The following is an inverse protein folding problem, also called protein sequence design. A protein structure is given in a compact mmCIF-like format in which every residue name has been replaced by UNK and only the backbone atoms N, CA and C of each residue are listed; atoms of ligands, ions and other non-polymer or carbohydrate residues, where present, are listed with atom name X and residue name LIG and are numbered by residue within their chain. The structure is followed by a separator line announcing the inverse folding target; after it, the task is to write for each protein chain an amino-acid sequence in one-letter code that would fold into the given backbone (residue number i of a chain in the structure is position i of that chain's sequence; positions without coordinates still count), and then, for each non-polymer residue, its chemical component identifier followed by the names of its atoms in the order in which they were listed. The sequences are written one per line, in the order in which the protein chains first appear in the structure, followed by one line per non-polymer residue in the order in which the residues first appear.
data_IF_882367073464
#
_entry.id   IF_882367073464
#
_cell.length_a   1.000
_cell.length_b   1.000
_cell.length_c   1.000
_cell.angle_alpha   90.00
_cell.angle_beta   90.00
_cell.angle_gamma   90.00
#
_symmetry.space_group_name_H-M   'P 1'
#
loop_
_entity.id
_entity.type
_entity.pdbx_description
1 polymer ?
#
# COMPACT_ATOMS: atom_id res chain seq x y z
N UNK A 1 17.97 -19.72 17.19
CA UNK A 1 19.19 -18.92 16.99
C UNK A 1 18.22 -17.94 15.98
N UNK A 2 18.67 -16.32 16.69
CA UNK A 2 18.09 -15.18 15.82
C UNK A 2 18.91 -14.58 15.45
N UNK A 3 19.27 -14.82 14.05
CA UNK A 3 20.72 -14.08 12.97
C UNK A 3 19.76 -12.74 12.99
N UNK A 4 20.29 -11.70 13.06
CA UNK A 4 20.77 -10.13 12.93
C UNK A 4 21.39 -9.46 11.82
N UNK A 5 20.77 -9.08 10.64
CA UNK A 5 22.18 -8.67 9.35
C UNK A 5 21.73 -7.32 9.65
N UNK A 6 22.63 -6.11 10.02
CA UNK A 6 22.42 -4.82 9.85
C UNK A 6 23.35 -4.30 9.08
N UNK A 7 22.70 -3.77 7.86
CA UNK A 7 23.28 -2.99 6.81
C UNK A 7 22.96 -1.04 7.16
N UNK A 8 23.83 -0.58 7.03
CA UNK A 8 24.21 1.22 6.97
C UNK A 8 24.75 1.33 5.84
N UNK A 9 23.45 2.34 5.99
CA UNK A 9 23.83 3.22 4.14
C UNK A 9 24.16 4.67 4.39
N UNK A 10 24.95 5.29 3.66
CA UNK A 10 24.55 6.54 3.47
C UNK A 10 23.21 7.29 3.29
N UNK A 11 22.89 8.33 4.24
CA UNK A 11 21.09 8.61 4.51
C UNK A 11 21.21 9.55 3.10
N UNK A 12 21.56 9.71 2.02
CA UNK A 12 22.02 10.56 0.62
C UNK A 12 21.94 10.00 -0.17
N UNK A 13 22.02 8.25 0.04
CA UNK A 13 21.61 7.04 -0.70
C UNK A 13 20.76 7.16 -1.72
N UNK A 14 20.47 7.28 -3.52
CA UNK A 14 19.17 7.39 -3.83
C UNK A 14 19.38 6.09 -4.67
N UNK A 15 18.32 5.12 -4.91
CA UNK A 15 18.65 3.80 -5.75
C UNK A 15 17.82 4.05 -7.16
N UNK A 16 18.29 3.65 -8.33
CA UNK A 16 17.70 3.11 -9.37
C UNK A 16 16.37 2.11 -8.77
N UNK A 17 16.60 0.93 -8.25
CA UNK A 17 16.03 0.05 -8.45
C UNK A 17 16.23 -0.69 -7.26
N UNK A 18 15.08 -0.55 -6.36
CA UNK A 18 14.92 -1.49 -4.90
C UNK A 18 14.31 -2.70 -5.25
N UNK A 19 14.83 -3.69 -4.97
CA UNK A 19 14.09 -5.41 -5.00
C UNK A 19 14.30 -5.96 -3.51
N UNK A 20 12.92 -6.02 -2.67
CA UNK A 20 13.05 -6.91 -1.52
C UNK A 20 12.25 -7.93 -1.71
N UNK A 21 12.63 -8.95 -1.04
CA UNK A 21 12.03 -9.91 -1.09
C UNK A 21 12.75 -10.95 0.10
N UNK A 22 11.37 -11.14 0.65
CA UNK A 22 11.00 -11.76 2.43
C UNK A 22 10.42 -12.44 2.06
N UNK A 23 10.81 -13.84 2.47
CA UNK A 23 9.87 -15.25 2.73
C UNK A 23 9.46 -15.52 3.81
N UNK A 24 10.32 -15.41 5.33
CA UNK A 24 9.94 -15.12 6.75
C UNK A 24 10.96 -14.15 6.92
N UNK A 25 10.48 -13.53 8.60
CA UNK A 25 11.32 -12.97 9.55
C UNK A 25 10.79 -11.53 9.29
N UNK A 26 12.08 -10.26 9.88
CA UNK A 26 11.65 -9.27 9.65
C UNK A 26 12.97 -8.43 9.03
N UNK A 27 12.26 -7.07 8.25
CA UNK A 27 13.22 -6.69 7.90
C UNK A 27 12.57 -4.79 8.23
N UNK A 28 13.32 -4.23 8.31
CA UNK A 28 13.33 -2.41 9.36
C UNK A 28 14.32 -2.26 8.22
N UNK A 29 13.81 -0.53 7.62
CA UNK A 29 14.47 0.09 6.96
C UNK A 29 13.77 1.21 6.85
N UNK A 30 14.72 2.75 7.17
CA UNK A 30 14.49 3.45 7.43
C UNK A 30 14.79 4.89 6.21
N UNK A 31 14.21 5.80 5.77
CA UNK A 31 15.09 6.66 4.76
C UNK A 31 15.46 6.22 3.14
N UNK A 32 14.39 5.49 2.53
CA UNK A 32 14.68 5.17 1.41
C UNK A 32 14.43 6.13 0.37
N UNK A 33 15.20 6.34 -1.18
CA UNK A 33 14.98 7.12 -1.92
C UNK A 33 14.98 6.34 -3.40
N UNK A 34 14.42 5.79 -3.91
CA UNK A 34 14.38 5.26 -5.64
C UNK A 34 13.42 5.38 -6.38
N UNK A 35 14.13 4.92 -7.74
CA UNK A 35 12.57 5.10 -8.80
C UNK A 35 11.77 4.03 -8.77
N UNK A 36 12.61 2.97 -8.41
CA UNK A 36 11.41 1.38 -8.66
C UNK A 36 11.81 0.93 -7.52
N UNK A 37 10.54 0.37 -6.63
CA UNK A 37 10.61 0.08 -5.13
C UNK A 37 9.57 -1.52 -5.64
N UNK A 38 10.31 -2.32 -5.50
CA UNK A 38 9.50 -4.38 -5.35
C UNK A 38 9.59 -4.79 -4.43
N UNK A 39 8.37 -4.90 -3.64
CA UNK A 39 8.25 -5.45 -2.32
C UNK A 39 7.44 -6.57 -2.32
N UNK A 40 7.88 -7.98 -2.32
CA UNK A 40 7.89 -9.73 -2.22
C UNK A 40 7.69 -9.85 -0.49
N UNK A 41 6.39 -10.16 -0.10
CA UNK A 41 6.70 -10.55 1.73
C UNK A 41 5.70 -12.01 1.72
N UNK A 42 6.25 -12.73 1.75
CA UNK A 42 5.62 -14.49 1.79
C UNK A 42 4.61 -14.57 3.23
N UNK A 43 5.76 -14.55 4.27
CA UNK A 43 4.87 -14.39 5.69
C UNK A 43 5.72 -13.60 6.60
N UNK A 44 6.62 -12.97 6.14
CA UNK A 44 7.58 -12.16 6.79
C UNK A 44 6.68 -10.89 7.22
N UNK A 45 7.45 -10.04 8.08
CA UNK A 45 7.24 -8.86 8.08
C UNK A 45 8.30 -7.67 8.14
N UNK A 46 8.04 -6.80 7.18
CA UNK A 46 8.40 -5.49 6.29
C UNK A 46 8.05 -3.97 7.05
N UNK A 47 8.89 -3.44 7.76
CA UNK A 47 8.51 -1.79 7.83
C UNK A 47 9.23 -1.10 7.28
N UNK A 48 9.04 -0.26 6.37
CA UNK A 48 9.70 0.79 5.61
C UNK A 48 9.38 2.47 6.37
N UNK A 49 9.76 2.94 6.69
CA UNK A 49 9.24 4.50 7.04
C UNK A 49 10.45 5.46 5.87
N UNK A 50 9.69 6.65 5.73
CA UNK A 50 10.20 7.42 4.84
C UNK A 50 10.61 7.19 3.83
N UNK A 51 9.94 6.42 2.88
CA UNK A 51 10.32 5.90 1.42
C UNK A 51 9.73 7.18 0.28
N UNK A 52 10.87 7.24 -0.39
CA UNK A 52 10.15 8.23 -1.72
C UNK A 52 10.33 7.30 -2.78
N UNK A 53 9.04 7.10 -3.99
CA UNK A 53 9.65 6.72 -4.87
C UNK A 53 8.90 6.64 -6.44
N UNK A 54 8.92 6.74 -7.10
CA UNK A 54 8.37 6.78 -8.35
C UNK A 54 7.43 6.30 -8.81
N UNK A 55 8.01 4.24 -9.02
CA UNK A 55 6.78 3.29 -8.71
C UNK A 55 6.90 2.36 -7.62
N UNK A 56 5.84 1.52 -7.34
CA UNK A 56 5.74 1.00 -6.21
C UNK A 56 4.91 -0.52 -6.56
N UNK A 57 5.54 -1.57 -6.36
CA UNK A 57 4.85 -2.68 -6.86
C UNK A 57 4.79 -3.77 -5.53
N UNK A 58 3.75 -4.38 -4.91
CA UNK A 58 3.89 -4.71 -3.22
C UNK A 58 2.65 -5.91 -3.26
N UNK A 59 4.02 -7.51 -3.05
CA UNK A 59 2.91 -8.03 -3.17
C UNK A 59 3.16 -9.16 -1.71
N UNK A 60 2.22 -9.08 -1.00
CA UNK A 60 1.71 -9.80 0.29
C UNK A 60 1.18 -11.01 0.11
N UNK A 61 1.83 -12.04 0.27
CA UNK A 61 1.18 -13.35 0.65
C UNK A 61 0.31 -13.74 2.20
N UNK A 62 0.95 -13.51 3.43
CA UNK A 62 0.13 -13.92 4.43
C UNK A 62 0.84 -12.83 5.96
N UNK A 63 1.82 -12.49 5.50
CA UNK A 63 2.86 -11.47 6.56
C UNK A 63 2.09 -10.08 6.56
N UNK A 64 3.09 -9.00 7.01
CA UNK A 64 2.30 -7.42 7.62
C UNK A 64 3.39 -6.83 6.91
N UNK A 65 2.89 -5.47 5.98
CA UNK A 65 3.48 -5.14 5.68
C UNK A 65 3.48 -2.89 6.06
N UNK A 66 3.94 -3.00 7.08
CA UNK A 66 4.27 -0.57 6.67
C UNK A 66 5.10 -0.35 6.56
N UNK A 67 3.96 0.86 6.19
CA UNK A 67 4.79 1.75 5.07
C UNK A 67 4.62 2.89 5.80
N UNK A 68 5.68 3.76 6.37
CA UNK A 68 5.19 5.12 7.15
C UNK A 68 5.67 6.25 6.32
N UNK A 69 5.15 7.05 6.43
CA UNK A 69 5.33 8.56 5.94
C UNK A 69 6.18 8.16 4.69
N UNK A 70 5.34 7.59 4.04
CA UNK A 70 5.78 7.43 2.33
C UNK A 70 5.32 8.20 1.80
N UNK A 71 6.20 8.91 0.05
CA UNK A 71 5.69 9.42 -1.03
C UNK A 71 5.73 8.78 -1.92
N UNK A 72 4.84 8.65 -2.61
CA UNK A 72 4.64 7.75 -4.25
C UNK A 72 4.34 8.07 -4.87
N UNK A 73 4.36 7.85 -6.46
CA UNK A 73 3.52 8.53 -7.19
C UNK A 73 2.87 7.92 -7.61
N UNK A 74 3.39 6.60 -8.20
CA UNK A 74 2.21 5.31 -8.69
C UNK A 74 2.06 4.32 -8.01
N UNK A 75 1.22 3.73 -7.28
CA UNK A 75 1.40 2.16 -6.53
C UNK A 75 0.40 1.30 -7.41
N UNK A 76 1.25 -0.01 -6.86
CA UNK A 76 -0.05 -1.30 -6.85
C UNK A 76 0.34 -1.81 -5.87
N UNK A 77 -0.93 -2.49 -5.09
CA UNK A 77 -0.51 -3.36 -3.71
C UNK A 77 -1.73 -4.85 -4.20
N UNK A 78 -1.09 -5.99 -3.90
CA UNK A 78 -1.64 -6.95 -3.95
C UNK A 78 -1.37 -7.86 -2.84
N UNK A 79 -2.75 -7.60 -1.59
CA UNK A 79 -2.65 -8.82 -0.85
C UNK A 79 -3.58 -9.61 -0.71
N UNK A 80 -2.90 -11.00 -0.16
CA UNK A 80 -3.49 -12.19 -0.42
C UNK A 80 -4.11 -12.32 1.22
N UNK A 81 -3.90 -12.96 2.32
CA UNK A 81 -4.27 -12.98 3.50
C UNK A 81 -3.54 -12.17 4.51
N UNK A 82 -2.40 -11.70 4.33
CA UNK A 82 -1.65 -10.42 4.78
C UNK A 82 -2.36 -8.97 5.43
N UNK A 83 -1.52 -8.57 6.15
CA UNK A 83 -1.86 -6.88 6.53
C UNK A 83 -1.64 -6.23 5.72
N UNK A 84 -1.71 -4.93 5.35
CA UNK A 84 -0.86 -3.65 4.92
C UNK A 84 -1.19 -2.79 5.05
N UNK A 85 -0.62 -1.87 5.87
CA UNK A 85 -0.56 -0.47 6.06
C UNK A 85 -0.02 0.47 5.80
N UNK A 86 -0.49 1.88 5.23
CA UNK A 86 -0.04 2.54 4.58
C UNK A 86 -0.29 4.02 4.99
N UNK A 87 1.00 5.24 5.36
CA UNK A 87 0.56 6.28 5.79
C UNK A 87 1.37 7.04 4.57
N UNK A 88 0.74 8.16 3.97
CA UNK A 88 1.29 9.03 3.33
C UNK A 88 0.41 9.79 2.39
N UNK A 89 1.13 10.17 1.06
CA UNK A 89 0.72 10.67 -0.66
C UNK A 89 1.15 9.65 -1.11
N UNK A 90 -0.27 9.74 -2.23
CA UNK A 90 0.17 8.67 -3.63
C UNK A 90 -0.27 9.91 -3.91
N UNK A 91 0.72 10.22 -5.09
CA UNK A 91 0.40 11.72 -6.09
C UNK A 91 -0.66 11.39 -7.55
N UNK A 92 -0.05 10.01 -7.87
CA UNK A 92 -0.64 9.45 -9.60
C UNK A 92 -1.49 8.12 -9.37
N UNK A 93 -1.66 7.05 -9.90
CA UNK A 93 -2.78 6.64 -9.48
C UNK A 93 -2.56 5.22 -8.59
N UNK A 94 -3.30 4.75 -8.12
CA UNK A 94 -3.13 3.23 -7.41
C UNK A 94 -3.77 2.38 -7.46
N UNK A 95 -3.68 1.29 -7.60
CA UNK A 95 -4.70 -0.02 -7.45
C UNK A 95 -4.23 -0.84 -6.37
N UNK A 96 -5.06 -1.45 -5.99
CA UNK A 96 -4.90 -2.31 -4.63
C UNK A 96 -5.83 -3.33 -4.78
N UNK A 97 -5.51 -4.71 -4.35
CA UNK A 97 -6.50 -6.07 -4.67
C UNK A 97 -6.18 -6.31 -3.06
N UNK A 98 -7.08 -6.89 -2.44
CA UNK A 98 -7.18 -7.48 -1.10
C UNK A 98 -7.93 -9.09 -1.26
N UNK A 99 -7.82 -9.85 -1.43
CA UNK A 99 -7.99 -11.07 -1.13
C UNK A 99 -9.04 -11.15 -0.17
N UNK A 100 -8.13 -11.80 0.84
CA UNK A 100 -9.03 -12.03 2.43
C UNK A 100 -7.98 -11.21 3.92
N UNK A 101 -7.21 -10.88 3.05
CA UNK A 101 -6.39 -9.55 4.00
C UNK A 101 -6.91 -8.15 4.58
N UNK A 102 -6.17 -7.73 4.82
CA UNK A 102 -6.89 -6.00 5.34
C UNK A 102 -5.84 -4.99 4.24
N UNK A 103 -6.02 -3.84 3.77
CA UNK A 103 -5.27 -3.00 3.07
C UNK A 103 -5.97 -2.11 4.22
N UNK A 104 -5.28 -1.27 4.93
CA UNK A 104 -5.31 0.27 5.63
C UNK A 104 -4.51 1.39 4.58
N UNK A 105 -4.92 2.35 4.00
CA UNK A 105 -4.31 3.77 3.51
C UNK A 105 -4.67 4.63 4.98
N UNK A 106 -3.85 5.51 5.23
CA UNK A 106 -3.57 6.86 5.66
C UNK A 106 -3.32 8.18 4.90
N UNK A 107 -4.22 8.54 4.18
CA UNK A 107 -3.58 9.49 3.55
C UNK A 107 -3.70 10.96 3.95
N UNK A 108 -1.96 11.23 4.18
CA UNK A 108 -2.34 12.76 4.09
C UNK A 108 -2.65 14.01 2.88
N UNK A 109 -3.62 14.38 2.63
CA UNK A 109 -4.24 15.04 1.75
C UNK A 109 -5.93 14.42 2.04
N UNK A 110 -6.63 14.75 0.83
CA UNK A 110 -8.24 15.14 0.70
C UNK A 110 -9.03 14.36 -0.20
N UNK A 111 -9.91 13.86 0.10
CA UNK A 111 -10.48 12.48 -0.94
C UNK A 111 -10.69 12.73 -2.42
N UNK A 112 -11.26 14.54 -1.86
CA UNK A 112 -11.58 14.90 -3.53
C UNK A 112 -10.42 15.10 -4.23
N UNK A 113 -9.42 15.28 -4.12
CA UNK A 113 -7.90 14.97 -5.03
C UNK A 113 -7.82 13.68 -5.81
N UNK A 114 -8.61 12.36 -5.65
CA UNK A 114 -8.58 11.81 -6.05
C UNK A 114 -10.02 11.08 -6.87
N UNK A 115 -9.96 10.23 -8.26
CA UNK A 115 -11.46 9.49 -8.24
C UNK A 115 -10.81 8.46 -8.13
N UNK A 116 -12.25 7.23 -7.61
CA UNK A 116 -12.04 5.93 -7.30
C UNK A 116 -12.89 5.22 -8.22
N UNK A 117 -12.61 4.12 -8.53
CA UNK A 117 -13.34 2.82 -8.55
C UNK A 117 -13.01 1.79 -7.79
N UNK A 118 -14.13 1.35 -7.29
CA UNK A 118 -14.85 0.21 -6.46
C UNK A 118 -14.80 -1.06 -6.84
N UNK A 119 -14.38 -2.07 -6.37
CA UNK A 119 -14.86 -3.21 -7.19
C UNK A 119 -15.03 -4.54 -5.89
N UNK A 120 -15.74 -5.16 -4.79
CA UNK A 120 -15.73 -6.06 -4.11
C UNK A 120 -17.30 -7.21 -4.47
N UNK A 121 -16.66 -8.23 -4.17
CA UNK A 121 -17.68 -9.45 -4.32
C UNK A 121 -18.23 -9.65 -2.56
N UNK A 122 -17.14 -10.06 -1.65
CA UNK A 122 -17.85 -10.19 -0.31
C UNK A 122 -17.37 -9.23 0.68
N UNK A 123 -16.29 -8.91 0.32
CA UNK A 123 -15.56 -8.11 1.27
C UNK A 123 -16.09 -6.74 1.41
N UNK A 124 -15.51 -5.53 1.90
CA UNK A 124 -16.03 -4.26 2.39
C UNK A 124 -14.57 -3.32 1.71
N UNK A 125 -15.05 -2.02 1.36
CA UNK A 125 -14.00 -1.27 1.05
C UNK A 125 -14.86 0.38 1.99
N UNK A 126 -14.01 1.10 2.51
CA UNK A 126 -14.21 2.46 3.29
C UNK A 126 -13.51 3.88 2.72
N UNK A 127 -13.93 4.29 2.66
CA UNK A 127 -13.57 5.51 1.82
C UNK A 127 -14.01 7.08 2.81
N UNK A 128 -13.03 7.46 3.39
CA UNK A 128 -13.35 8.31 4.39
C UNK A 128 -14.63 7.83 5.71
N UNK A 129 -15.65 8.71 5.56
CA UNK A 129 -16.79 8.21 6.43
C UNK A 129 -18.05 7.12 5.79
N UNK A 130 -17.56 7.13 4.63
CA UNK A 130 -18.58 6.07 3.67
C UNK A 130 -18.06 4.50 3.50
N UNK A 131 -19.13 3.84 3.97
CA UNK A 131 -18.95 2.45 3.50
C UNK A 131 -19.39 1.47 2.61
N UNK A 132 -18.63 1.01 1.68
CA UNK A 132 -19.14 -0.06 0.77
C UNK A 132 -18.97 -1.27 0.85
N UNK A 133 -19.67 -2.42 0.82
CA UNK A 133 -20.05 -3.43 1.37
C UNK A 133 -21.49 -4.23 0.87
N UNK A 134 -20.97 -5.48 0.46
CA UNK A 134 -22.30 -6.40 0.11
C UNK A 134 -22.06 -8.06 -0.95
N UNK A 135 -22.80 -8.36 -1.09
CA UNK A 135 -22.44 -9.50 -2.37
C UNK A 135 -22.25 -9.07 -3.47
N UNK A 136 -21.54 -8.70 -4.33
CA UNK A 136 -21.36 -7.45 -5.59
C UNK A 136 -21.65 -6.66 -5.49
N UNK A 137 -20.47 -5.73 -5.79
CA UNK A 137 -21.03 -4.07 -5.66
C UNK A 137 -19.31 -3.45 -7.04
N UNK A 138 -20.24 -2.69 -7.63
CA UNK A 138 -19.17 -1.88 -8.30
C UNK A 138 -19.90 -0.40 -8.03
N UNK A 139 -18.70 0.37 -8.06
CA UNK A 139 -18.83 1.69 -7.84
C UNK A 139 -17.87 2.90 -7.90
N UNK A 140 -18.34 4.13 -8.95
CA UNK A 140 -17.22 4.56 -9.64
C UNK A 140 -17.38 6.01 -9.22
N UNK A 141 -16.35 6.92 -7.98
CA UNK A 141 -16.41 8.26 -7.45
C UNK A 141 -16.16 9.16 -8.68
N UNK A 142 -16.42 9.93 -9.03
CA UNK A 142 -15.65 11.00 -10.28
C UNK A 142 -15.65 12.77 -9.49
N UNK A 143 -14.64 12.67 -8.82
CA UNK A 143 -14.28 14.13 -8.19
C UNK A 143 -13.32 15.03 -8.95
N UNK A 144 -13.33 14.82 -10.66
CA UNK A 144 -12.71 15.54 -11.35
C UNK A 144 -11.09 15.39 -11.35
N UNK A 145 -10.78 14.69 -10.65
CA UNK A 145 -9.28 14.55 -10.12
C UNK A 145 -8.76 14.13 -11.36
N UNK A 146 -7.15 13.87 -11.26
CA UNK A 146 -6.09 13.60 -12.11
C UNK A 146 -6.04 12.43 -12.05
N UNK A 147 -5.76 11.87 -11.09
CA UNK A 147 -5.35 10.35 -10.47
C UNK A 147 -6.54 9.49 -10.27
N UNK A 148 -6.64 8.60 -10.43
CA UNK A 148 -7.70 7.34 -10.21
C UNK A 148 -7.05 5.87 -9.49
N UNK A 149 -7.41 5.87 -8.22
CA UNK A 149 -7.21 4.90 -7.11
C UNK A 149 -8.72 3.56 -7.34
N UNK A 150 -7.97 2.84 -7.97
CA UNK A 150 -8.66 1.47 -8.32
C UNK A 150 -8.64 0.10 -7.17
N UNK A 151 -9.85 0.12 -5.94
CA UNK A 151 -9.57 -0.72 -4.95
C UNK A 151 -10.57 -1.59 -5.72
N UNK A 152 -9.62 -2.79 -5.35
CA UNK A 152 -10.45 -4.17 -5.36
C UNK A 152 -10.66 -5.55 -4.04
N UNK A 153 -11.37 -6.05 -3.63
CA UNK A 153 -11.96 -6.60 -2.72
C UNK A 153 -12.99 -7.43 -2.81
N UNK A 154 -11.81 -9.34 -2.38
CA UNK A 154 -12.75 -10.47 -2.97
C UNK A 154 -13.64 -10.29 -1.39
N UNK A 155 -12.96 -11.16 -0.33
CA UNK A 155 -13.62 -11.22 0.99
C UNK A 155 -12.46 -10.49 2.13
N UNK A 156 -11.72 -9.46 1.64
CA UNK A 156 -11.26 -8.95 2.61
C UNK A 156 -11.55 -7.48 3.39
N UNK A 157 -10.88 -6.73 3.80
CA UNK A 157 -10.95 -5.32 3.63
C UNK A 157 -10.50 -4.18 3.24
N UNK A 158 -10.69 -3.35 2.96
CA UNK A 158 -9.95 -1.96 2.26
C UNK A 158 -10.01 -0.90 3.18
N UNK A 159 -9.38 -0.08 3.78
CA UNK A 159 -9.81 0.98 4.34
C UNK A 159 -9.03 2.66 4.45
N UNK A 160 -10.01 3.71 4.03
CA UNK A 160 -8.77 4.63 3.46
C UNK A 160 -9.66 5.10 4.41
N UNK A 161 -8.49 6.71 4.88
CA UNK A 161 -8.94 7.62 5.70
C UNK A 161 -8.00 8.43 4.89
N UNK A 162 -8.46 9.94 5.44
CA UNK A 162 -7.71 10.87 4.98
C UNK A 162 -7.54 11.87 6.31
N UNK A 163 -5.78 12.61 6.82
CA UNK A 163 -5.84 13.06 7.44
C UNK A 163 -5.40 14.72 6.64
N UNK A 164 -6.09 15.36 6.86
CA UNK A 164 -6.15 16.86 6.59
C UNK A 164 -5.08 17.57 7.40
#
# INVERSE_FOLDING_TARGET
MHNKLTLRLPSDLEFTDVTISLGAGNLEWDSLTTDSLILDAGAGSITLSNVSAATTDVNLGAGIIDLNHCTLQNATFEVGMGELNYSGVIRGDLTADCGMGSLTFAFIDSEQKHNYSLDGSMGSISIGDKGYGGLEYEKTLNNNASSNYELSCSMGNITVTFED
#
